data_IF_288495932352
#
_entry.id   IF_288495932352
#
_cell.length_a   1.000
_cell.length_b   1.000
_cell.length_c   1.000
_cell.angle_alpha   90.00
_cell.angle_beta   90.00
_cell.angle_gamma   90.00
#
_symmetry.space_group_name_H-M   'P 1'
#
loop_
_entity.id
_entity.type
_entity.pdbx_description
1 polymer ?
#
# COMPACT_ATOMS: atom_id res chain seq x y z
N UNK A 1 -32.07 -8.50 18.48
CA UNK A 1 -31.01 -7.26 18.27
C UNK A 1 -29.73 -7.57 17.69
N UNK A 2 -28.82 -7.55 16.63
CA UNK A 2 -27.74 -8.17 16.44
C UNK A 2 -26.18 -7.31 16.62
N UNK A 3 -26.78 -6.25 18.10
CA UNK A 3 -25.75 -5.28 18.31
C UNK A 3 -24.67 -5.75 18.19
N UNK A 4 -23.94 -7.12 18.73
CA UNK A 4 -22.88 -7.95 19.47
C UNK A 4 -22.62 -8.63 18.17
N UNK A 5 -22.78 -8.78 17.36
CA UNK A 5 -22.18 -9.58 15.91
C UNK A 5 -21.32 -9.03 15.70
N UNK A 6 -20.16 -9.86 15.52
CA UNK A 6 -18.96 -9.83 15.17
C UNK A 6 -18.60 -10.14 13.78
N UNK A 7 -19.27 -11.57 13.46
CA UNK A 7 -18.66 -12.21 12.48
C UNK A 7 -20.01 -13.10 11.90
N UNK A 8 -20.49 -12.32 10.82
CA UNK A 8 -21.34 -12.80 9.98
C UNK A 8 -20.95 -13.53 8.52
N UNK A 9 -21.05 -14.93 7.98
CA UNK A 9 -20.82 -15.41 6.91
C UNK A 9 -21.88 -15.77 6.50
N UNK A 10 -22.06 -15.33 5.39
CA UNK A 10 -23.46 -15.48 4.08
C UNK A 10 -23.25 -15.76 2.97
N UNK A 11 -21.54 -16.71 3.19
CA UNK A 11 -20.87 -17.09 1.37
C UNK A 11 -22.14 -18.34 1.08
N UNK A 12 -22.11 -17.78 -0.48
CA UNK A 12 -22.59 -19.15 -1.33
C UNK A 12 -24.14 -19.14 -0.84
N UNK A 13 -24.71 -18.11 -0.99
CA UNK A 13 -26.41 -17.39 -0.65
C UNK A 13 -26.80 -17.05 -2.46
N UNK A 14 -27.99 -16.69 -1.92
CA UNK A 14 -28.54 -15.98 -3.58
C UNK A 14 -29.33 -14.13 -2.83
N UNK A 15 -27.90 -13.66 -2.40
CA UNK A 15 -28.52 -12.43 -1.36
C UNK A 15 -28.19 -11.45 -2.75
N UNK A 16 -29.43 -10.45 -3.19
CA UNK A 16 -28.91 -9.10 -3.81
C UNK A 16 -28.72 -8.23 -2.95
N UNK A 17 -29.15 -7.50 -2.00
CA UNK A 17 -28.99 -6.58 -1.45
C UNK A 17 -28.79 -7.11 0.15
N UNK A 18 -27.99 -6.37 0.90
CA UNK A 18 -27.71 -6.39 2.38
C UNK A 18 -27.73 -5.14 3.10
N UNK A 19 -28.11 -5.06 4.30
CA UNK A 19 -28.13 -3.61 5.29
C UNK A 19 -27.47 -4.38 6.52
N UNK A 20 -26.10 -3.58 6.74
CA UNK A 20 -25.46 -4.11 8.02
C UNK A 20 -25.06 -3.35 8.87
N UNK A 21 -26.68 -1.78 8.54
CA UNK A 21 -26.27 -0.54 9.85
C UNK A 21 -26.84 -1.24 10.98
N UNK A 22 -27.49 -2.36 11.36
CA UNK A 22 -27.81 -2.71 12.86
C UNK A 22 -26.88 -3.74 13.38
N UNK A 23 -25.87 -3.94 12.82
CA UNK A 23 -24.57 -5.01 13.47
C UNK A 23 -23.11 -3.69 13.08
N UNK A 24 -22.96 -2.64 13.94
CA UNK A 24 -22.08 -1.75 14.22
C UNK A 24 -20.87 -2.35 14.96
N UNK A 25 -21.07 -3.49 15.25
CA UNK A 25 -19.75 -4.34 15.81
C UNK A 25 -18.84 -5.11 14.72
N UNK A 26 -19.67 -4.91 13.47
CA UNK A 26 -18.89 -6.24 13.04
C UNK A 26 -17.41 -6.18 12.60
N UNK A 27 -16.94 -7.49 12.48
CA UNK A 27 -15.27 -7.20 12.51
C UNK A 27 -14.96 -7.93 11.25
N UNK A 28 -15.97 -9.35 11.00
CA UNK A 28 -15.70 -10.10 9.42
C UNK A 28 -16.93 -10.00 8.79
N UNK A 29 -17.36 -9.77 7.34
CA UNK A 29 -18.46 -10.22 7.05
C UNK A 29 -17.95 -10.81 5.59
N UNK A 30 -18.73 -11.88 5.41
CA UNK A 30 -18.40 -13.02 4.18
C UNK A 30 -19.83 -12.88 3.18
N UNK A 31 -19.81 -12.21 2.03
CA UNK A 31 -20.55 -11.85 1.17
C UNK A 31 -20.15 -12.92 -0.50
N UNK A 32 -18.93 -13.76 -0.28
CA UNK A 32 -18.94 -14.11 -1.21
C UNK A 32 -19.50 -15.25 -2.01
N UNK A 33 -19.79 -14.72 -3.35
CA UNK A 33 -20.60 -16.11 -4.25
C UNK A 33 -21.66 -16.01 -4.34
N UNK A 34 -22.49 -14.67 -4.14
CA UNK A 34 -24.15 -14.13 -3.69
C UNK A 34 -24.16 -13.68 -5.10
N UNK A 35 -25.66 -12.79 -5.44
CA UNK A 35 -26.02 -11.83 -6.52
C UNK A 35 -26.13 -10.57 -6.28
N UNK A 36 -25.54 -9.96 -5.48
CA UNK A 36 -25.68 -8.32 -4.94
C UNK A 36 -24.83 -7.56 -6.01
N UNK A 37 -26.08 -6.55 -6.45
CA UNK A 37 -25.95 -6.07 -7.52
C UNK A 37 -25.46 -4.44 -6.52
N UNK A 38 -25.49 -4.33 -5.56
CA UNK A 38 -25.00 -2.82 -5.04
C UNK A 38 -24.09 -3.52 -3.54
N UNK A 39 -23.04 -2.26 -3.64
CA UNK A 39 -22.43 -2.33 -2.07
C UNK A 39 -23.62 -2.45 -1.05
N UNK A 40 -22.94 -3.51 -0.71
CA UNK A 40 -23.57 -3.55 1.34
C UNK A 40 -24.08 -2.30 1.76
N UNK A 41 -25.65 -2.41 2.21
CA UNK A 41 -25.92 -0.61 2.83
C UNK A 41 -25.04 -0.40 4.62
N UNK A 42 -24.50 0.57 4.25
CA UNK A 42 -23.47 0.77 5.71
C UNK A 42 -22.33 0.34 5.89
N UNK A 43 -22.31 -0.88 5.10
CA UNK A 43 -20.69 -1.32 5.59
C UNK A 43 -19.54 -0.59 5.26
N UNK A 44 -19.72 0.61 4.64
CA UNK A 44 -18.68 1.66 4.68
C UNK A 44 -18.83 2.04 5.74
N UNK A 45 -19.59 2.00 6.77
CA UNK A 45 -19.55 3.23 7.85
C UNK A 45 -19.44 2.22 9.46
N UNK A 46 -18.86 1.09 8.88
CA UNK A 46 -18.33 -0.11 10.07
C UNK A 46 -16.92 0.71 10.17
N UNK A 47 -16.59 0.95 10.96
CA UNK A 47 -15.38 1.16 11.46
C UNK A 47 -14.49 -0.14 12.20
N UNK A 48 -15.12 -0.76 12.75
CA UNK A 48 -14.65 -2.02 13.53
C UNK A 48 -14.42 -3.37 12.39
N UNK A 49 -14.63 -3.31 11.21
CA UNK A 49 -14.79 -4.22 10.66
C UNK A 49 -12.82 -4.43 9.74
N UNK A 50 -12.90 -5.09 9.67
CA UNK A 50 -11.29 -5.73 9.54
C UNK A 50 -11.50 -6.43 7.85
N UNK A 51 -12.44 -7.43 8.13
CA UNK A 51 -12.56 -8.12 6.56
C UNK A 51 -14.02 -7.71 5.87
N UNK A 52 -13.70 -7.40 4.44
CA UNK A 52 -15.44 -8.12 4.13
C UNK A 52 -14.96 -8.30 2.64
N UNK A 53 -15.91 -9.97 2.52
CA UNK A 53 -15.57 -10.57 1.34
C UNK A 53 -16.98 -10.12 -0.03
N UNK A 54 -16.43 -9.65 -0.83
CA UNK A 54 -17.74 -9.29 -1.92
C UNK A 54 -17.60 -10.18 -3.32
N UNK A 55 -16.61 -11.23 -3.11
CA UNK A 55 -15.88 -11.76 -4.38
C UNK A 55 -17.10 -12.86 -5.35
N UNK A 56 -16.80 -12.80 -6.59
CA UNK A 56 -18.34 -14.04 -7.06
C UNK A 56 -19.34 -12.91 -6.68
N UNK A 57 -19.80 -11.80 -6.60
CA UNK A 57 -21.02 -10.78 -6.80
C UNK A 57 -21.57 -10.32 -8.27
N UNK A 58 -22.14 -9.65 -8.20
CA UNK A 58 -23.32 -8.59 -9.27
C UNK A 58 -22.96 -6.91 -9.38
N UNK A 59 -21.32 -6.65 -8.48
CA UNK A 59 -21.38 -5.90 -8.43
C UNK A 59 -21.09 -5.05 -9.57
N UNK A 60 -21.78 -4.16 -10.74
CA UNK A 60 -21.31 -3.36 -11.56
C UNK A 60 -20.95 -2.31 -11.67
N UNK A 61 -20.69 -1.36 -10.02
CA UNK A 61 -20.26 -0.07 -9.49
C UNK A 61 -20.13 0.07 -8.20
N UNK A 62 -19.01 0.96 -7.54
CA UNK A 62 -18.90 1.23 -6.50
C UNK A 62 -19.12 2.67 -6.21
N UNK A 63 -19.67 3.00 -4.88
CA UNK A 63 -20.39 4.02 -4.72
C UNK A 63 -19.01 5.01 -4.00
N UNK A 64 -19.23 6.58 -4.80
CA UNK A 64 -18.14 7.54 -4.31
C UNK A 64 -17.36 7.25 -3.17
N UNK A 65 -18.05 7.18 -1.99
CA UNK A 65 -17.58 6.81 -0.42
C UNK A 65 -16.83 6.01 -0.42
N UNK A 66 -17.04 4.27 -1.15
CA UNK A 66 -16.46 3.23 -0.74
C UNK A 66 -14.79 3.87 -1.81
N UNK A 67 -14.53 4.17 -3.01
CA UNK A 67 -13.40 4.62 -3.48
C UNK A 67 -12.75 5.82 -2.85
N UNK A 68 -13.21 6.37 -2.26
CA UNK A 68 -12.75 7.66 -1.10
C UNK A 68 -12.06 7.23 0.09
N UNK A 69 -12.40 6.41 0.49
CA UNK A 69 -11.92 6.09 1.75
C UNK A 69 -11.25 4.58 1.40
N UNK A 70 -9.66 4.97 1.57
CA UNK A 70 -8.81 3.79 1.40
C UNK A 70 -8.58 2.86 2.57
N UNK A 71 -9.11 2.95 4.01
CA UNK A 71 -9.32 1.78 4.77
C UNK A 71 -10.69 0.91 4.28
N UNK A 72 -12.04 1.55 3.67
CA UNK A 72 -12.74 0.55 2.84
C UNK A 72 -12.26 -0.34 1.97
N UNK A 73 -11.76 0.35 0.97
CA UNK A 73 -11.39 -0.45 -0.06
C UNK A 73 -10.30 -1.91 0.54
N UNK A 74 -9.06 -1.18 1.05
CA UNK A 74 -8.28 -2.08 1.62
C UNK A 74 -8.82 -3.06 2.76
N UNK A 75 -9.80 -3.36 3.37
CA UNK A 75 -10.55 -4.20 3.60
C UNK A 75 -11.29 -5.65 2.73
N UNK A 76 -11.87 -4.80 1.43
CA UNK A 76 -12.53 -5.30 0.78
C UNK A 76 -12.16 -6.06 -0.36
N UNK A 77 -12.47 -7.53 -0.72
CA UNK A 77 -12.06 -8.32 -2.16
C UNK A 77 -13.40 -8.12 -2.67
N UNK A 78 -13.00 -8.01 -4.12
CA UNK A 78 -13.80 -7.44 -4.88
C UNK A 78 -14.16 -8.23 -6.35
N UNK A 79 -12.92 -9.07 -6.51
CA UNK A 79 -12.62 -9.86 -7.70
C UNK A 79 -13.80 -10.70 -7.85
N UNK A 80 -14.52 -10.73 -9.22
CA UNK A 80 -14.98 -11.83 -9.74
C UNK A 80 -16.58 -11.13 -9.91
N UNK A 81 -17.14 -9.95 -9.71
CA UNK A 81 -17.39 -8.56 -10.14
C UNK A 81 -17.85 -8.25 -11.31
N UNK A 82 -18.51 -8.35 -12.20
CA UNK A 82 -18.93 -7.57 -13.29
C UNK A 82 -19.18 -6.00 -13.36
N UNK A 83 -17.79 -5.30 -13.29
CA UNK A 83 -17.78 -3.97 -13.10
C UNK A 83 -17.58 -3.43 -14.65
N UNK A 84 -18.29 -1.98 -14.47
CA UNK A 84 -18.63 -1.49 -15.73
C UNK A 84 -16.90 -0.84 -15.75
N UNK A 85 -16.82 -0.37 -17.00
CA UNK A 85 -15.68 -0.02 -17.65
C UNK A 85 -15.12 1.09 -16.90
N UNK A 86 -16.04 2.23 -16.46
CA UNK A 86 -15.81 2.99 -15.71
C UNK A 86 -15.93 2.89 -13.98
N UNK A 87 -16.54 1.99 -13.49
CA UNK A 87 -15.94 1.67 -12.48
C UNK A 87 -14.90 0.29 -12.15
N UNK A 88 -14.06 -0.19 -13.28
CA UNK A 88 -12.94 -0.35 -13.51
C UNK A 88 -11.65 0.50 -13.52
N UNK A 89 -11.92 1.84 -14.22
CA UNK A 89 -11.29 2.99 -14.26
C UNK A 89 -11.13 3.72 -12.72
N UNK A 90 -12.55 3.80 -12.34
CA UNK A 90 -12.38 4.21 -10.69
C UNK A 90 -11.91 3.56 -9.88
N UNK A 91 -12.25 1.91 -9.70
CA UNK A 91 -11.28 1.27 -8.43
C UNK A 91 -9.35 0.57 -9.08
N UNK A 92 -9.26 1.43 -10.02
CA UNK A 92 -7.62 1.35 -10.52
C UNK A 92 -7.17 2.42 -10.38
N UNK A 93 -7.53 3.57 -10.35
CA UNK A 93 -7.30 4.78 -9.96
C UNK A 93 -7.49 5.28 -8.19
N UNK A 94 -8.13 4.67 -7.55
CA UNK A 94 -8.40 4.24 -6.18
C UNK A 94 -7.67 3.37 -5.93
N UNK A 95 -7.22 1.91 -5.86
CA UNK A 95 -5.90 1.52 -5.58
C UNK A 95 -4.71 2.13 -5.73
N UNK A 96 -4.39 2.97 -6.95
CA UNK A 96 -3.09 3.72 -7.37
C UNK A 96 -2.86 4.64 -6.41
N UNK A 97 -3.59 5.64 -6.40
CA UNK A 97 -3.80 5.97 -5.17
C UNK A 97 -2.94 5.53 -3.46
N UNK A 98 -3.74 4.89 -2.81
CA UNK A 98 -3.47 3.98 -2.07
C UNK A 98 -2.17 3.40 -2.02
N UNK A 99 -1.98 2.95 -3.27
CA UNK A 99 -0.14 2.18 -3.59
C UNK A 99 0.55 3.32 -3.55
N UNK A 100 0.49 4.56 -4.08
CA UNK A 100 1.34 5.32 -4.03
C UNK A 100 1.31 6.24 -2.76
N UNK A 101 0.43 6.34 -1.95
CA UNK A 101 0.35 6.58 -0.40
C UNK A 101 1.06 5.80 0.49
N UNK A 102 0.80 4.37 0.19
CA UNK A 102 2.07 3.11 0.90
C UNK A 102 3.40 2.63 0.19
N UNK A 103 3.57 3.33 -0.70
CA UNK A 103 5.20 3.06 -1.52
C UNK A 103 5.21 1.54 -1.69
N UNK A 104 3.62 1.16 -2.63
CA UNK A 104 3.75 0.03 -2.91
C UNK A 104 3.67 0.20 -4.51
N UNK A 105 4.29 -1.14 -5.25
CA UNK A 105 4.26 -0.90 -6.71
C UNK A 105 3.04 -0.93 -7.40
N UNK A 106 3.06 -0.09 -8.45
CA UNK A 106 1.43 -0.23 -9.46
C UNK A 106 0.57 -1.19 -9.56
N UNK A 107 -0.42 -1.88 -9.17
CA UNK A 107 -1.61 -3.19 -9.30
C UNK A 107 -0.91 -4.26 -8.32
N UNK A 108 -0.24 -3.71 -7.13
CA UNK A 108 0.32 -4.54 -5.89
C UNK A 108 -1.32 -5.11 -5.22
N UNK A 109 -2.10 -4.04 -5.27
CA UNK A 109 -3.53 -4.54 -4.40
C UNK A 109 -4.06 -5.79 -5.16
N UNK A 110 -4.49 -5.27 -6.58
CA UNK A 110 -5.07 -6.47 -7.59
C UNK A 110 -4.29 -7.69 -7.92
N UNK A 111 -2.90 -7.80 -7.87
CA UNK A 111 -2.16 -8.88 -7.59
C UNK A 111 -2.34 -9.39 -6.52
N UNK A 112 -2.24 -9.22 -5.14
CA UNK A 112 -2.99 -9.50 -3.74
C UNK A 112 -4.36 -10.23 -3.75
N UNK A 113 -5.15 -9.66 -4.25
CA UNK A 113 -6.70 -9.92 -3.90
C UNK A 113 -6.94 -11.62 -5.05
N UNK A 114 -6.48 -11.27 -6.13
CA UNK A 114 -6.86 -12.58 -7.24
C UNK A 114 -5.61 -13.65 -6.77
N UNK A 115 -5.12 -13.74 -5.42
CA UNK A 115 -4.55 -15.02 -4.78
C UNK A 115 -5.72 -16.19 -4.80
N UNK A 116 -5.29 -17.37 -4.51
CA UNK A 116 -6.06 -18.51 -4.11
C UNK A 116 -6.66 -17.74 -2.63
N UNK A 117 -7.84 -17.71 -2.11
CA UNK A 117 -7.83 -17.85 -0.50
C UNK A 117 -7.83 -19.30 0.22
N UNK A 118 -6.68 -19.50 -0.02
CA UNK A 118 -5.83 -20.46 0.81
C UNK A 118 -6.22 -20.03 2.17
N UNK A 119 -6.40 -20.00 2.90
CA UNK A 119 -6.19 -18.83 3.89
C UNK A 119 -7.70 -19.33 5.40
N UNK A 120 -8.82 -19.37 4.84
CA UNK A 120 -10.37 -19.49 5.62
C UNK A 120 -10.63 -20.25 5.84
N UNK A 121 -10.54 -21.15 5.62
CA UNK A 121 -10.65 -22.62 6.23
C UNK A 121 -10.23 -22.95 7.79
N UNK A 122 -10.73 -22.41 8.86
CA UNK A 122 -10.06 -23.38 9.93
C UNK A 122 -11.55 -22.23 10.38
N UNK A 123 -12.72 -22.71 11.34
CA UNK A 123 -13.33 -22.59 11.73
C UNK A 123 -12.48 -21.84 13.28
N UNK A 124 -13.55 -20.99 13.69
CA UNK A 124 -13.21 -20.31 15.00
C UNK A 124 -11.85 -19.96 15.65
N UNK A 125 -10.70 -20.04 14.72
CA UNK A 125 -9.48 -19.67 15.09
C UNK A 125 -9.49 -18.03 14.39
N UNK A 126 -9.56 -16.90 14.79
CA UNK A 126 -8.36 -15.90 14.49
C UNK A 126 -8.47 -15.78 12.75
N UNK A 127 -9.28 -14.74 12.00
CA UNK A 127 -9.72 -14.09 10.66
C UNK A 127 -7.90 -14.06 10.57
N UNK A 128 -7.24 -14.49 9.13
CA UNK A 128 -6.78 -13.71 8.63
C UNK A 128 -6.63 -12.08 8.59
N UNK A 129 -6.97 -11.70 9.49
CA UNK A 129 -6.26 -10.50 10.80
C UNK A 129 -4.89 -9.80 10.28
N UNK A 130 -5.34 -8.95 9.35
CA UNK A 130 -4.40 -7.70 9.64
C UNK A 130 -3.34 -7.77 8.74
N UNK A 131 -3.55 -7.98 7.35
CA UNK A 131 -1.93 -7.97 6.07
C UNK A 131 -1.68 -6.54 5.97
N UNK A 132 -3.44 -5.89 5.55
CA UNK A 132 -3.68 -4.96 4.70
C UNK A 132 -3.54 -3.87 5.57
N UNK A 133 -4.72 -3.73 6.59
CA UNK A 133 -4.86 -3.19 7.28
C UNK A 133 -3.87 -2.79 8.66
N UNK A 134 -2.80 -3.33 8.58
CA UNK A 134 -0.91 -2.89 9.78
C UNK A 134 -0.36 -2.71 8.53
N UNK A 135 -0.52 -2.85 6.67
CA UNK A 135 0.59 -2.69 6.31
C UNK A 135 1.53 -1.59 6.35
N UNK A 136 0.73 -0.25 6.76
CA UNK A 136 1.59 0.89 7.44
C UNK A 136 2.82 0.21 8.47
N UNK A 137 2.50 -0.70 9.39
CA UNK A 137 3.60 -0.90 10.21
C UNK A 137 4.55 -1.50 9.60
N UNK A 138 4.65 -2.38 8.75
CA UNK A 138 5.52 -3.43 8.13
C UNK A 138 6.15 -2.67 6.62
N UNK A 139 5.85 -1.55 5.98
CA UNK A 139 6.43 -0.52 4.99
C UNK A 139 7.28 -0.13 5.11
N UNK A 140 8.54 0.21 3.93
CA UNK A 140 9.42 1.34 4.38
C UNK A 140 8.54 2.49 4.11
N UNK A 141 9.35 3.45 4.64
CA UNK A 141 8.74 4.91 4.56
C UNK A 141 9.30 5.94 3.17
N UNK A 142 8.52 6.03 2.21
CA UNK A 142 9.08 6.56 1.07
C UNK A 142 9.73 8.33 1.65
N UNK A 143 10.88 8.30 1.49
CA UNK A 143 11.25 9.87 1.76
C UNK A 143 10.59 10.63 0.85
N UNK A 144 10.07 12.00 1.77
CA UNK A 144 8.90 12.58 1.16
C UNK A 144 9.68 13.98 0.64
N UNK A 145 10.13 14.48 -0.40
CA UNK A 145 10.55 16.02 -0.81
C UNK A 145 10.28 17.16 -0.05
N UNK A 146 11.22 17.75 0.08
CA UNK A 146 10.74 18.90 0.37
C UNK A 146 11.13 19.91 -0.91
N UNK A 147 9.98 21.17 -1.37
CA UNK A 147 10.03 21.82 -2.45
C UNK A 147 10.82 23.03 -2.24
N UNK A 148 12.08 22.76 -2.93
CA UNK A 148 13.03 24.70 -3.53
C UNK A 148 13.21 24.95 -2.26
N UNK A 149 14.67 24.53 -1.96
CA UNK A 149 15.59 25.55 -2.02
C UNK A 149 16.18 25.87 -3.12
N UNK A 150 16.60 27.17 -4.02
CA UNK A 150 17.59 27.42 -4.74
C UNK A 150 19.25 27.41 -4.49
N UNK A 151 20.37 27.14 -5.32
CA UNK A 151 21.51 27.32 -4.82
C UNK A 151 21.93 26.46 -3.93
N UNK A 152 23.02 25.70 -3.67
CA UNK A 152 24.13 25.56 -3.02
C UNK A 152 23.48 24.50 -2.31
N UNK A 153 22.92 25.32 -0.86
CA UNK A 153 22.32 25.46 -0.01
C UNK A 153 21.10 23.83 0.03
N UNK A 154 20.36 24.06 -1.20
CA UNK A 154 19.07 23.31 -1.22
C UNK A 154 20.15 22.06 -2.30
N UNK A 155 21.14 22.20 -2.73
CA UNK A 155 21.94 20.74 -2.98
C UNK A 155 22.36 19.66 -1.51
N UNK A 156 22.65 20.41 -0.56
CA UNK A 156 22.93 19.99 0.45
C UNK A 156 21.68 19.48 1.30
N UNK A 157 20.58 20.37 1.44
CA UNK A 157 19.82 20.06 2.12
C UNK A 157 18.92 18.68 1.17
N UNK A 158 18.93 19.00 0.44
CA UNK A 158 18.60 18.00 -0.89
C UNK A 158 19.15 16.23 -0.72
N UNK A 159 20.39 16.26 -0.57
CA UNK A 159 21.39 15.37 -0.12
C UNK A 159 20.96 14.44 1.20
N UNK A 160 20.80 15.51 2.42
CA UNK A 160 20.44 15.02 3.59
C UNK A 160 19.34 14.46 3.89
N UNK A 161 17.72 14.85 3.05
CA UNK A 161 16.69 14.37 3.06
C UNK A 161 17.00 12.80 1.75
N UNK A 162 17.68 12.26 1.18
CA UNK A 162 18.08 11.27 0.89
C UNK A 162 18.73 10.19 1.82
N UNK A 163 19.62 11.34 2.28
CA UNK A 163 20.68 10.35 3.39
C UNK A 163 20.63 11.00 5.02
N UNK A 164 19.85 10.30 5.37
CA UNK A 164 19.60 12.21 6.75
C UNK A 164 20.90 10.95 7.88
N UNK A 165 21.77 10.24 8.02
CA UNK A 165 22.97 9.84 8.53
C UNK A 165 24.28 10.74 7.56
N UNK A 166 24.20 11.63 6.83
CA UNK A 166 24.92 12.60 6.34
C UNK A 166 24.59 13.63 7.04
N UNK A 167 25.84 14.16 7.78
CA UNK A 167 26.14 15.52 8.28
C UNK A 167 26.25 16.57 7.30
N UNK A 168 25.73 17.64 7.95
CA UNK A 168 26.23 19.12 7.05
C UNK A 168 27.60 19.10 6.37
N UNK A 169 28.38 19.30 6.73
CA UNK A 169 29.82 18.79 6.33
C UNK A 169 29.98 18.13 5.23
N UNK A 170 29.79 16.53 5.33
CA UNK A 170 30.04 15.79 4.62
C UNK A 170 29.31 16.02 3.56
N UNK A 171 27.89 16.65 3.66
CA UNK A 171 27.03 16.68 2.45
C UNK A 171 27.38 18.22 1.71
N UNK A 172 28.09 18.98 2.29
CA UNK A 172 28.64 20.01 1.65
C UNK A 172 29.79 19.76 0.92
N UNK A 173 31.01 18.78 1.17
CA UNK A 173 32.15 18.38 1.00
C UNK A 173 31.71 17.49 -0.44
N UNK A 174 30.11 16.72 -0.33
CA UNK A 174 29.95 15.89 -1.63
C UNK A 174 29.97 16.80 -2.25
N UNK A 175 28.77 17.75 -2.59
CA UNK A 175 28.46 18.69 -3.33
C UNK A 175 29.45 19.73 -4.47
N UNK A 176 31.05 20.24 -3.32
CA UNK A 176 32.26 20.77 -3.55
C UNK A 176 32.64 19.42 -4.48
N UNK A 177 33.01 18.45 -4.30
CA UNK A 177 33.93 17.17 -5.01
C UNK A 177 33.06 16.60 -6.36
N UNK A 178 31.71 17.04 -6.23
CA UNK A 178 31.17 17.21 -7.79
C UNK A 178 31.08 18.33 -8.77
N UNK A 179 31.11 19.39 -7.86
CA UNK A 179 31.46 21.00 -9.04
C UNK A 179 32.98 20.82 -9.29
N UNK A 180 33.83 19.74 -8.18
CA UNK A 180 35.41 19.84 -8.77
C UNK A 180 35.52 18.88 -9.54
N UNK A 181 34.78 18.05 -10.06
CA UNK A 181 34.65 17.16 -10.94
C UNK A 181 33.78 17.56 -12.39
N UNK A 182 33.57 18.91 -12.47
CA UNK A 182 33.50 19.70 -13.81
C UNK A 182 31.95 19.31 -13.66
N UNK A 183 30.94 19.21 -12.70
CA UNK A 183 29.69 19.42 -12.84
C UNK A 183 28.90 20.67 -12.44
N UNK A 184 28.16 21.08 -13.12
CA UNK A 184 27.21 22.66 -12.85
C UNK A 184 26.22 22.31 -11.81
N UNK A 185 25.58 22.85 -11.00
CA UNK A 185 24.84 23.10 -10.16
C UNK A 185 23.17 22.13 -10.81
N UNK A 186 23.14 22.23 -11.92
CA UNK A 186 21.94 21.76 -12.42
C UNK A 186 22.38 20.43 -12.91
N UNK A 187 23.54 19.98 -13.30
CA UNK A 187 23.96 18.70 -13.59
C UNK A 187 24.44 18.06 -12.03
N UNK A 188 24.40 18.79 -10.90
CA UNK A 188 24.62 17.82 -9.81
C UNK A 188 22.44 18.09 -9.07
N UNK A 189 21.73 18.60 -9.84
CA UNK A 189 20.34 18.65 -9.31
C UNK A 189 19.88 17.39 -9.58
N UNK A 190 20.00 17.20 -11.11
CA UNK A 190 19.61 16.23 -11.78
C UNK A 190 20.06 14.90 -11.40
N UNK A 191 21.63 14.69 -10.92
CA UNK A 191 21.91 13.75 -10.15
C UNK A 191 21.23 12.88 -8.81
N UNK A 192 21.21 14.51 -8.30
CA UNK A 192 20.41 14.19 -6.98
C UNK A 192 19.23 13.65 -7.18
N UNK A 193 18.68 13.93 -8.36
CA UNK A 193 16.96 13.60 -8.74
C UNK A 193 17.41 12.22 -8.83
N UNK A 194 18.18 11.78 -9.94
CA UNK A 194 18.07 10.35 -10.56
C UNK A 194 18.13 8.99 -9.24
N UNK A 195 18.97 9.64 -8.05
CA UNK A 195 19.30 8.79 -7.15
C UNK A 195 18.19 8.91 -6.33
N UNK A 196 17.04 10.09 -6.44
CA UNK A 196 16.08 9.87 -5.24
C UNK A 196 14.96 8.92 -6.52
N UNK A 197 14.99 9.41 -7.52
CA UNK A 197 14.00 8.24 -8.46
C UNK A 197 14.09 6.54 -8.17
N UNK A 198 15.72 6.92 -8.25
CA UNK A 198 16.19 5.10 -8.38
C UNK A 198 15.70 4.66 -6.20
N UNK A 199 16.19 5.85 -5.18
CA UNK A 199 15.67 5.01 -4.02
C UNK A 199 14.04 4.73 -3.94
N UNK A 200 13.31 5.79 -4.52
CA UNK A 200 11.75 5.62 -4.41
C UNK A 200 11.41 4.23 -5.41
N UNK A 201 12.11 3.51 -6.50
CA UNK A 201 11.83 3.02 -7.10
C UNK A 201 12.35 1.09 -6.45
N UNK A 202 13.38 1.22 -5.72
CA UNK A 202 14.37 0.36 -4.85
C UNK A 202 12.99 0.18 -3.53
N UNK A 203 12.68 1.30 -2.95
CA UNK A 203 11.70 0.95 -1.95
C UNK A 203 10.54 0.64 -2.15
N UNK A 204 9.71 0.81 -3.10
CA UNK A 204 8.36 0.34 -3.81
C UNK A 204 8.65 -1.15 -4.36
N UNK A 205 9.63 -1.69 -4.96
CA UNK A 205 9.65 -2.78 -5.38
C UNK A 205 10.01 -3.96 -3.90
N UNK A 206 10.83 -3.40 -3.30
CA UNK A 206 10.81 -3.74 -1.92
C UNK A 206 9.67 -3.95 -1.13
N UNK A 207 8.80 -2.83 -1.13
CA UNK A 207 7.73 -2.78 -0.31
C UNK A 207 6.35 -4.58 -1.38
N UNK A 208 6.51 -4.21 -2.31
CA UNK A 208 5.97 -5.38 -3.27
C UNK A 208 6.59 -6.88 -2.62
N UNK A 209 7.57 -6.88 -2.58
CA UNK A 209 8.23 -7.94 -2.09
C UNK A 209 7.85 -8.39 -0.45
N UNK A 210 7.87 -7.32 0.38
CA UNK A 210 7.16 -7.49 1.74
C UNK A 210 5.94 -7.81 1.31
N UNK A 211 5.14 -7.51 0.49
CA UNK A 211 3.95 -7.26 0.76
C UNK A 211 3.08 -8.48 0.21
N UNK A 212 3.68 -10.03 -0.83
CA UNK A 212 3.32 -10.76 -0.98
C UNK A 212 3.83 -11.48 -0.15
N UNK A 213 2.27 -12.34 -0.26
CA UNK A 213 2.23 -13.45 1.47
C UNK A 213 3.02 -14.73 1.10
N UNK A 214 3.62 -14.92 2.34
CA UNK A 214 4.71 -16.10 2.18
C UNK A 214 4.36 -17.16 0.93
N UNK A 215 5.28 -17.47 0.34
CA UNK A 215 5.49 -18.82 -0.14
C UNK A 215 6.32 -19.31 1.14
N UNK A 216 5.63 -20.06 2.22
CA UNK A 216 6.25 -20.97 3.22
C UNK A 216 7.39 -21.07 4.05
N UNK A 217 8.62 -19.90 3.62
CA UNK A 217 10.12 -20.01 4.49
C UNK A 217 10.38 -18.87 5.40
N UNK A 218 9.60 -17.63 4.90
CA UNK A 218 10.01 -16.25 5.64
C UNK A 218 9.37 -15.53 6.40
N UNK A 219 9.67 -15.00 7.15
CA UNK A 219 8.40 -14.05 7.73
C UNK A 219 8.54 -13.17 7.19
N UNK A 220 7.21 -12.10 7.71
CA UNK A 220 6.80 -11.17 7.35
C UNK A 220 8.59 -10.29 7.81
N UNK A 221 8.90 -10.19 9.10
CA UNK A 221 9.69 -9.38 9.88
C UNK A 221 11.38 -9.57 9.33
N UNK A 222 11.43 -10.78 8.76
CA UNK A 222 12.95 -11.18 8.20
C UNK A 222 12.84 -10.43 6.94
N UNK A 223 12.11 -10.48 6.45
CA UNK A 223 12.00 -9.57 4.92
C UNK A 223 11.75 -8.24 4.97
N UNK A 224 11.26 -7.42 5.97
CA UNK A 224 11.46 -6.05 6.24
C UNK A 224 12.90 -5.67 6.68
N UNK A 225 13.64 -6.69 7.63
CA UNK A 225 15.03 -6.93 7.71
C UNK A 225 16.05 -6.65 6.89
N UNK A 226 15.37 -7.64 5.81
CA UNK A 226 16.26 -7.93 4.64
C UNK A 226 16.42 -6.27 3.93
N UNK A 227 15.08 -5.84 3.69
CA UNK A 227 14.71 -4.85 3.00
C UNK A 227 15.20 -3.81 3.37
N UNK A 228 15.42 -3.33 4.40
CA UNK A 228 16.24 -2.20 5.31
C UNK A 228 17.45 -2.68 4.54
N UNK A 229 18.27 -3.50 4.71
CA UNK A 229 19.80 -3.97 4.51
C UNK A 229 20.07 -3.68 3.42
N UNK A 230 19.25 -4.29 2.52
CA UNK A 230 18.88 -4.13 0.72
C UNK A 230 19.34 -2.48 0.49
N UNK A 231 18.69 -1.52 1.32
CA UNK A 231 18.50 0.33 1.28
C UNK A 231 19.69 0.65 1.74
N UNK A 232 19.74 -0.06 2.79
CA UNK A 232 20.89 0.87 3.34
C UNK A 232 22.64 0.41 2.30
N UNK A 233 22.68 -0.53 2.23
CA UNK A 233 23.56 -0.81 1.21
C UNK A 233 23.24 -0.07 0.17
N UNK A 234 22.36 0.30 -0.90
CA UNK A 234 22.58 1.00 -1.92
C UNK A 234 22.54 2.23 -1.53
N UNK A 235 22.78 3.14 -0.17
CA UNK A 235 23.02 3.96 0.33
C UNK A 235 24.25 4.28 0.53
N UNK A 236 25.27 3.50 1.08
CA UNK A 236 26.64 3.20 1.59
C UNK A 236 26.85 3.12 0.06
N UNK A 237 26.53 2.17 -0.63
CA UNK A 237 27.10 2.03 -2.21
C UNK A 237 27.58 3.68 -3.26
N UNK A 238 26.31 4.08 -2.64
CA UNK A 238 25.88 5.67 -3.42
C UNK A 238 27.12 6.75 -2.25
N UNK A 239 27.05 7.12 -1.80
CA UNK A 239 28.29 7.30 -0.71
C UNK A 239 29.85 7.21 -1.31
N UNK A 240 29.93 5.83 -1.45
CA UNK A 240 31.18 5.54 -2.09
C UNK A 240 31.86 5.85 -3.19
N UNK A 241 30.85 5.97 -4.08
CA UNK A 241 30.64 6.50 -5.57
C UNK A 241 30.40 7.79 -5.65
N UNK A 242 30.69 8.48 -4.76
CA UNK A 242 31.04 10.15 -4.46
C UNK A 242 32.18 9.74 -3.88
#
# INVERSE_FOLDING_TARGET
MLKALEFLNLRRNRLTALDVTAMPKLEVLDLSGNSLQTWPAGAENLSGLKWLDLRDNSLDSLPERVLAIDSVLLKSHLTGNPFSAEAEAALTTARGRIEASNGLPRGALKSYESQPAGYLVAANTSVPGTAFSRIHEFLLPLRTASSAAEGSAGLVRRLRELNPDLSQEQAQHCIARLGGAGLDEAQIDARIKDWRESDEALTRQLNGWIFKPAAARVSTQDRVFTAMRIRDCCVELRNNFV
#
